data_IF_556146220398
#
_entry.id   IF_556146220398
#
_cell.length_a   1.000
_cell.length_b   1.000
_cell.length_c   1.000
_cell.angle_alpha   90.00
_cell.angle_beta   90.00
_cell.angle_gamma   90.00
#
_symmetry.space_group_name_H-M   'P 1'
#
loop_
_entity.id
_entity.type
_entity.pdbx_description
1 polymer ?
#
# COMPACT_ATOMS: atom_id res chain seq x y z
N UNK A 1 -5.92 -27.01 49.36
CA UNK A 1 -5.41 -26.09 48.20
C UNK A 1 -5.64 -25.97 46.85
N UNK A 2 -6.19 -27.49 46.38
CA UNK A 2 -6.63 -27.41 44.99
C UNK A 2 -7.87 -27.00 43.95
N UNK A 3 -8.67 -26.85 45.19
CA UNK A 3 -9.75 -25.52 44.90
C UNK A 3 -9.69 -23.74 44.87
N UNK A 4 -8.36 -23.21 45.38
CA UNK A 4 -7.94 -21.78 44.77
C UNK A 4 -7.19 -22.04 43.27
N UNK A 5 -6.46 -23.05 43.28
CA UNK A 5 -6.27 -23.25 41.79
C UNK A 5 -7.27 -22.80 40.35
N UNK A 6 -8.40 -23.52 40.44
CA UNK A 6 -9.42 -23.86 39.67
C UNK A 6 -9.97 -22.30 39.66
N UNK A 7 -10.14 -22.09 41.22
CA UNK A 7 -11.30 -20.26 41.15
C UNK A 7 -10.03 -18.95 40.00
N UNK A 8 -8.66 -19.69 40.50
CA UNK A 8 -7.76 -18.73 39.70
C UNK A 8 -7.55 -19.20 38.20
N UNK A 9 -8.00 -20.12 38.03
CA UNK A 9 -7.83 -20.50 36.55
C UNK A 9 -9.01 -19.84 35.90
N UNK A 10 -10.32 -19.97 36.55
CA UNK A 10 -11.48 -19.59 35.96
C UNK A 10 -11.15 -18.06 35.97
N UNK A 11 -11.12 -17.10 37.31
CA UNK A 11 -10.81 -15.61 37.39
C UNK A 11 -10.34 -15.46 35.82
N UNK A 12 -8.89 -16.11 35.56
CA UNK A 12 -8.26 -15.61 34.32
C UNK A 12 -8.75 -15.85 32.93
N UNK A 13 -9.51 -17.07 32.58
CA UNK A 13 -10.34 -17.21 32.08
C UNK A 13 -11.47 -16.16 31.14
N UNK A 14 -12.15 -15.50 32.46
CA UNK A 14 -13.27 -14.83 32.72
C UNK A 14 -12.55 -13.04 32.18
N UNK A 15 -11.16 -13.11 32.80
CA UNK A 15 -10.52 -12.53 32.07
C UNK A 15 -9.94 -11.70 30.61
N UNK A 16 -10.02 -12.82 30.64
CA UNK A 16 -9.19 -13.10 28.55
C UNK A 16 -10.27 -12.75 28.06
N UNK A 17 -11.71 -13.41 28.21
CA UNK A 17 -12.63 -13.06 27.79
C UNK A 17 -13.19 -12.15 27.87
N UNK A 18 -12.91 -11.34 28.77
CA UNK A 18 -13.57 -9.81 28.70
C UNK A 18 -12.27 -8.94 27.70
N UNK A 19 -11.10 -9.35 27.74
CA UNK A 19 -10.50 -8.83 27.24
C UNK A 19 -10.78 -8.97 25.54
N UNK A 20 -11.07 -10.15 25.01
CA UNK A 20 -11.41 -10.40 23.87
C UNK A 20 -12.75 -9.61 23.63
N UNK A 21 -13.82 -9.46 23.87
CA UNK A 21 -14.74 -8.63 23.64
C UNK A 21 -14.44 -7.06 23.60
N UNK A 22 -13.46 -6.78 24.74
CA UNK A 22 -13.21 -5.49 24.97
C UNK A 22 -12.26 -4.70 23.23
N UNK A 23 -11.74 -6.10 22.98
CA UNK A 23 -10.69 -5.88 21.94
C UNK A 23 -11.36 -5.58 20.25
N UNK A 24 -12.81 -6.97 20.32
CA UNK A 24 -13.98 -6.56 19.32
C UNK A 24 -14.49 -5.28 19.34
N UNK A 25 -14.85 -4.74 20.64
CA UNK A 25 -15.52 -3.52 20.46
C UNK A 25 -14.83 -2.41 19.79
N UNK A 26 -13.37 -2.36 20.00
CA UNK A 26 -12.74 -1.45 19.64
C UNK A 26 -12.22 -1.03 18.09
N UNK A 27 -12.14 -2.19 17.83
CA UNK A 27 -12.01 -2.79 16.31
C UNK A 27 -13.13 -2.53 15.58
N UNK A 28 -14.44 -2.86 15.93
CA UNK A 28 -15.51 -2.21 15.45
C UNK A 28 -15.99 -1.15 15.54
N UNK A 29 -15.58 -0.04 16.16
CA UNK A 29 -15.81 0.73 16.72
C UNK A 29 -14.76 1.91 16.04
N UNK A 30 -13.47 1.21 15.61
CA UNK A 30 -12.92 1.94 14.80
C UNK A 30 -12.96 1.65 13.36
N UNK A 31 -12.99 0.79 12.99
CA UNK A 31 -13.80 0.55 11.57
C UNK A 31 -14.88 1.43 11.15
N UNK A 32 -16.03 1.45 12.16
CA UNK A 32 -17.01 2.12 11.46
C UNK A 32 -16.54 3.27 11.66
N UNK A 33 -15.80 4.28 12.24
CA UNK A 33 -15.43 5.41 12.04
C UNK A 33 -14.79 5.88 10.44
N UNK A 34 -14.11 4.65 10.40
CA UNK A 34 -13.08 4.67 8.89
C UNK A 34 -14.50 4.50 7.66
N UNK A 35 -15.03 3.93 7.91
CA UNK A 35 -16.17 3.46 7.14
C UNK A 35 -16.89 4.95 7.14
N UNK A 36 -17.64 5.46 7.85
CA UNK A 36 -18.33 6.52 8.20
C UNK A 36 -17.86 7.89 7.51
N UNK A 37 -16.51 8.05 6.91
CA UNK A 37 -15.33 9.60 6.29
C UNK A 37 -15.35 8.82 4.88
N UNK A 38 -15.24 7.37 4.66
CA UNK A 38 -15.59 7.17 3.20
C UNK A 38 -16.67 7.31 2.83
N UNK A 39 -18.13 7.00 3.41
CA UNK A 39 -19.54 6.63 2.79
C UNK A 39 -19.74 8.32 2.92
N UNK A 40 -19.23 9.08 3.24
CA UNK A 40 -19.25 11.16 3.22
C UNK A 40 -18.96 11.47 2.26
N UNK A 41 -17.28 11.11 1.80
CA UNK A 41 -16.87 11.64 0.57
C UNK A 41 -17.31 10.65 -0.41
N UNK A 42 -18.05 9.89 -0.90
CA UNK A 42 -18.54 9.08 -1.88
C UNK A 42 -20.22 9.71 -2.00
N UNK A 43 -20.60 9.85 -1.28
CA UNK A 43 -21.82 10.93 -1.02
C UNK A 43 -21.49 12.24 -1.72
N UNK A 44 -20.52 12.96 -1.07
CA UNK A 44 -19.98 14.38 -1.78
C UNK A 44 -20.02 14.99 -2.96
N UNK A 45 -18.87 13.72 -3.50
CA UNK A 45 -18.51 13.29 -4.82
C UNK A 45 -19.86 13.29 -5.87
N UNK A 46 -20.84 12.25 -5.44
CA UNK A 46 -22.03 12.00 -6.28
C UNK A 46 -23.17 12.75 -6.31
N UNK A 47 -23.12 14.17 -5.13
CA UNK A 47 -23.94 15.18 -5.04
C UNK A 47 -23.25 15.92 -6.26
N UNK A 48 -21.73 16.51 -6.16
CA UNK A 48 -21.22 16.83 -7.40
C UNK A 48 -21.64 16.70 -8.61
N UNK A 49 -21.11 15.35 -9.14
CA UNK A 49 -21.50 14.61 -10.28
C UNK A 49 -23.19 15.18 -10.91
N UNK A 50 -24.36 14.73 -10.03
CA UNK A 50 -25.40 15.33 -9.92
C UNK A 50 -25.31 16.67 -10.14
N UNK A 51 -24.74 17.25 -9.67
CA UNK A 51 -25.32 18.78 -10.03
C UNK A 51 -24.59 19.12 -11.80
N UNK A 52 -23.43 18.56 -11.85
CA UNK A 52 -22.83 18.51 -13.18
C UNK A 52 -24.25 18.20 -14.24
N UNK A 53 -24.82 17.04 -14.22
CA UNK A 53 -25.94 16.51 -14.84
C UNK A 53 -26.96 16.74 -15.01
N UNK A 54 -27.58 17.66 -13.61
CA UNK A 54 -28.14 18.77 -13.58
C UNK A 54 -28.16 20.07 -14.72
N UNK A 55 -27.10 20.39 -15.18
CA UNK A 55 -27.13 21.51 -16.14
C UNK A 55 -27.07 21.39 -17.56
N UNK A 56 -27.55 19.93 -17.88
CA UNK A 56 -27.45 19.50 -19.35
C UNK A 56 -28.91 19.94 -20.01
N UNK A 57 -29.13 21.23 -20.26
CA UNK A 57 -29.76 21.93 -20.96
C UNK A 57 -30.10 21.69 -22.28
N UNK A 58 -31.22 20.79 -22.63
CA UNK A 58 -31.54 20.12 -24.32
C UNK A 58 -31.49 21.20 -25.24
N UNK A 59 -30.28 21.26 -25.52
CA UNK A 59 -30.13 22.58 -26.92
C UNK A 59 -31.48 21.84 -28.05
N UNK A 60 -32.51 22.50 -28.15
CA UNK A 60 -33.63 22.37 -29.27
C UNK A 60 -32.84 22.70 -30.32
N UNK A 61 -33.03 22.27 -31.78
CA UNK A 61 -32.17 22.28 -33.09
C UNK A 61 -32.96 23.74 -33.36
N UNK A 62 -32.36 24.64 -33.36
CA UNK A 62 -32.80 26.10 -34.23
C UNK A 62 -32.87 25.84 -35.92
N UNK A 63 -33.93 25.07 -36.22
CA UNK A 63 -34.39 24.69 -36.98
C UNK A 63 -35.36 25.98 -38.35
N UNK A 64 -35.25 26.90 -37.60
CA UNK A 64 -35.64 28.28 -38.23
C UNK A 64 -34.66 29.19 -38.13
N UNK A 65 -33.59 29.16 -37.75
CA UNK A 65 -32.49 30.37 -37.62
C UNK A 65 -31.80 30.18 -39.47
N UNK A 66 -31.13 31.33 -39.30
CA UNK A 66 -30.22 31.16 -41.02
C UNK A 66 -29.38 30.40 -41.22
N UNK A 67 -29.52 30.20 -42.38
CA UNK A 67 -28.50 28.96 -42.93
C UNK A 67 -26.80 29.01 -42.31
N UNK A 68 -26.37 30.18 -42.22
CA UNK A 68 -24.89 30.50 -41.92
C UNK A 68 -25.52 29.81 -40.10
N UNK A 69 -25.79 30.07 -39.37
CA UNK A 69 -26.30 29.28 -38.18
C UNK A 69 -26.38 28.25 -38.03
N UNK A 70 -27.25 27.52 -39.14
CA UNK A 70 -27.07 26.23 -39.24
C UNK A 70 -26.02 25.56 -39.48
N UNK A 71 -25.08 26.18 -40.51
CA UNK A 71 -23.99 25.36 -40.86
C UNK A 71 -22.96 25.45 -39.49
N UNK A 72 -22.77 26.52 -38.63
CA UNK A 72 -22.09 26.51 -37.49
C UNK A 72 -22.57 25.42 -36.09
N UNK A 73 -23.54 25.52 -36.70
CA UNK A 73 -24.49 24.09 -35.42
C UNK A 73 -24.05 22.86 -35.97
N UNK A 74 -24.18 22.63 -37.01
CA UNK A 74 -23.75 21.36 -37.28
C UNK A 74 -22.11 21.37 -37.76
N UNK A 75 -20.97 21.99 -37.72
CA UNK A 75 -19.87 22.15 -37.44
C UNK A 75 -19.92 21.97 -35.71
N UNK A 76 -20.41 22.96 -34.80
CA UNK A 76 -20.02 22.75 -33.33
C UNK A 76 -20.66 21.13 -32.95
N UNK A 77 -21.80 20.56 -33.40
CA UNK A 77 -22.08 19.00 -33.04
C UNK A 77 -21.24 18.19 -33.39
N UNK A 78 -20.52 18.16 -34.68
CA UNK A 78 -19.91 17.52 -35.28
C UNK A 78 -18.12 17.40 -34.20
N UNK A 79 -17.82 18.83 -33.86
CA UNK A 79 -16.85 19.09 -32.90
C UNK A 79 -17.09 18.31 -31.58
N UNK A 80 -18.35 18.63 -31.21
CA UNK A 80 -19.19 18.10 -29.80
C UNK A 80 -18.23 15.99 -29.94
N UNK A 81 -19.00 15.75 -31.08
CA UNK A 81 -19.04 13.85 -31.36
C UNK A 81 -17.50 14.04 -31.29
N UNK A 82 -16.62 14.48 -31.74
CA UNK A 82 -15.25 14.06 -32.04
C UNK A 82 -14.48 14.42 -30.48
N UNK A 83 -15.24 15.65 -29.56
CA UNK A 83 -14.12 15.77 -28.48
C UNK A 83 -14.87 14.78 -27.28
N UNK A 84 -16.33 14.42 -27.31
CA UNK A 84 -16.85 13.03 -26.82
C UNK A 84 -16.11 11.75 -27.09
N UNK A 85 -15.81 11.59 -28.56
CA UNK A 85 -14.99 10.29 -28.50
C UNK A 85 -13.45 10.69 -28.37
N UNK A 86 -12.98 11.80 -28.14
CA UNK A 86 -11.54 11.34 -27.51
C UNK A 86 -11.45 11.54 -26.23
N UNK A 87 -12.47 12.18 -25.21
CA UNK A 87 -12.82 12.29 -24.46
C UNK A 87 -13.18 10.79 -23.82
N UNK A 88 -13.72 9.86 -24.23
CA UNK A 88 -14.59 8.14 -24.42
C UNK A 88 -12.85 7.60 -24.05
N UNK A 89 -11.96 7.65 -24.86
CA UNK A 89 -10.93 6.92 -25.76
C UNK A 89 -9.76 7.08 -24.16
N UNK A 90 -9.86 8.61 -23.95
CA UNK A 90 -8.85 8.94 -22.75
C UNK A 90 -9.08 8.06 -21.67
N UNK A 91 -10.75 8.07 -21.43
CA UNK A 91 -10.94 7.63 -20.07
C UNK A 91 -10.52 6.43 -19.79
N UNK A 92 -10.75 5.29 -21.20
CA UNK A 92 -10.30 4.31 -21.64
C UNK A 92 -8.99 3.77 -21.03
N UNK A 93 -7.93 4.67 -21.37
CA UNK A 93 -6.57 4.82 -21.09
C UNK A 93 -6.34 4.64 -19.76
N UNK A 94 -6.89 5.75 -18.93
CA UNK A 94 -6.95 6.13 -17.85
C UNK A 94 -7.24 4.79 -17.29
N UNK A 95 -9.05 4.30 -17.27
CA UNK A 95 -9.19 3.43 -16.56
C UNK A 95 -8.34 1.93 -16.28
N UNK A 96 -8.01 1.84 -17.90
CA UNK A 96 -6.98 0.33 -17.78
C UNK A 96 -5.26 0.84 -17.16
N UNK A 97 -4.76 2.08 -16.69
CA UNK A 97 -3.30 2.47 -16.71
C UNK A 97 -4.07 2.04 -15.18
N UNK A 98 -4.88 2.89 -14.49
CA UNK A 98 -5.50 2.73 -13.39
C UNK A 98 -5.19 0.86 -12.15
N UNK A 99 -6.18 0.54 -13.78
CA UNK A 99 -6.50 -1.26 -13.23
C UNK A 99 -4.74 -1.93 -13.43
N UNK A 100 -3.68 -1.78 -14.36
CA UNK A 100 -2.60 -2.17 -13.93
C UNK A 100 -1.80 -1.85 -12.89
N UNK A 101 -1.79 -0.51 -12.75
CA UNK A 101 -1.47 -0.01 -11.11
C UNK A 101 -1.62 -0.58 -10.19
N UNK A 102 -3.11 -1.14 -10.06
CA UNK A 102 -4.09 -1.42 -8.59
C UNK A 102 -3.06 -3.12 -8.42
N UNK A 103 -2.99 -3.78 -10.17
CA UNK A 103 -2.92 -4.98 -10.02
C UNK A 103 -1.16 -5.09 -9.67
N UNK A 104 -0.45 -4.01 -9.58
CA UNK A 104 0.91 -3.91 -9.43
C UNK A 104 1.02 -3.42 -7.98
N UNK A 105 0.23 -3.07 -7.41
CA UNK A 105 0.25 -2.68 -6.19
C UNK A 105 -0.14 -4.25 -5.01
N UNK A 106 -0.87 -4.66 -5.94
CA UNK A 106 -1.23 -5.88 -4.96
C UNK A 106 -0.25 -6.92 -5.43
N UNK A 107 0.51 -7.40 -6.35
CA UNK A 107 1.86 -7.92 -6.66
C UNK A 107 3.02 -7.88 -5.61
N UNK A 108 2.49 -6.42 -5.21
CA UNK A 108 3.94 -5.73 -4.20
C UNK A 108 3.47 -6.10 -3.46
N UNK A 109 2.60 -5.90 -2.33
CA UNK A 109 1.94 -6.49 -1.36
C UNK A 109 2.23 -7.69 -0.98
N UNK A 110 1.64 -8.58 -1.97
CA UNK A 110 2.02 -10.03 -1.46
C UNK A 110 3.24 -10.51 -1.79
N UNK A 111 4.06 -10.22 -2.55
CA UNK A 111 5.68 -10.63 -2.37
C UNK A 111 6.75 -9.58 -0.81
N UNK A 112 5.74 -8.82 -0.22
CA UNK A 112 5.73 -7.89 0.68
C UNK A 112 5.26 -9.30 2.19
N UNK A 113 4.22 -9.02 1.97
CA UNK A 113 3.06 -10.51 2.85
C UNK A 113 4.12 -11.33 2.98
N UNK A 114 4.51 -12.23 1.72
CA UNK A 114 5.29 -13.13 2.41
C UNK A 114 6.95 -13.23 2.57
N UNK A 115 7.52 -12.16 2.59
CA UNK A 115 8.62 -11.83 3.03
C UNK A 115 8.84 -11.40 4.78
N UNK A 116 7.83 -10.18 4.80
CA UNK A 116 7.36 -9.81 5.83
C UNK A 116 7.51 -9.88 7.51
N UNK A 117 7.29 -11.29 7.87
CA UNK A 117 7.73 -11.92 9.38
C UNK A 117 8.56 -12.89 9.63
N UNK A 118 8.26 -14.16 9.10
CA UNK A 118 9.50 -14.79 9.27
C UNK A 118 10.56 -15.16 8.99
N UNK A 119 10.81 -14.25 7.34
CA UNK A 119 12.08 -14.26 6.84
C UNK A 119 12.94 -13.02 7.39
N UNK A 120 12.53 -12.39 7.37
CA UNK A 120 13.16 -11.08 8.19
C UNK A 120 13.69 -11.64 9.98
N UNK A 121 13.01 -12.07 10.62
CA UNK A 121 13.89 -12.48 11.66
C UNK A 121 14.52 -14.17 11.69
N UNK A 122 14.32 -14.32 10.71
CA UNK A 122 15.41 -15.59 10.83
C UNK A 122 16.60 -15.35 9.83
N UNK A 123 16.34 -14.33 8.71
CA UNK A 123 17.44 -13.29 7.79
C UNK A 123 18.03 -12.58 8.86
N UNK A 124 17.43 -11.77 9.93
CA UNK A 124 18.67 -10.67 10.60
C UNK A 124 19.04 -11.61 11.52
N UNK A 125 19.07 -12.81 12.24
CA UNK A 125 19.61 -13.59 13.71
C UNK A 125 20.24 -14.08 12.76
N UNK A 126 20.55 -15.02 11.04
CA UNK A 126 21.50 -15.39 10.83
C UNK A 126 22.95 -14.19 10.07
N UNK A 127 21.94 -12.89 9.49
CA UNK A 127 23.17 -11.60 9.47
C UNK A 127 23.73 -11.46 10.59
N UNK A 128 22.87 -11.47 11.93
CA UNK A 128 23.49 -10.53 13.05
C UNK A 128 25.01 -11.98 13.49
N UNK A 129 24.59 -13.25 13.47
CA UNK A 129 25.27 -14.22 13.88
C UNK A 129 27.19 -14.15 13.24
N UNK A 130 26.88 -13.65 11.59
CA UNK A 130 27.51 -13.51 10.47
C UNK A 130 28.50 -12.64 10.33
N UNK A 131 27.90 -11.39 10.94
CA UNK A 131 28.29 -10.00 11.29
C UNK A 131 29.40 -10.23 12.27
N UNK A 132 28.66 -10.87 13.36
CA UNK A 132 29.84 -10.97 14.63
C UNK A 132 30.83 -11.96 14.31
N UNK A 133 30.50 -12.62 13.28
CA UNK A 133 32.09 -13.67 13.16
C UNK A 133 33.12 -13.07 12.43
N UNK A 134 32.41 -11.80 11.22
CA UNK A 134 33.56 -11.57 10.68
C UNK A 134 34.05 -10.39 11.50
N UNK A 135 33.46 -9.71 12.05
CA UNK A 135 34.25 -8.86 13.42
C UNK A 135 35.13 -9.54 14.25
N UNK A 136 34.96 -10.59 14.48
CA UNK A 136 35.57 -11.04 15.15
C UNK A 136 37.17 -12.31 14.42
N UNK A 137 36.76 -12.26 13.04
CA UNK A 137 38.15 -12.75 12.08
C UNK A 137 38.65 -11.18 11.71
N UNK A 138 38.51 -10.06 11.93
CA UNK A 138 38.66 -9.04 12.02
C UNK A 138 39.56 -8.48 12.77
N UNK A 139 38.89 -8.55 14.03
CA UNK A 139 39.87 -8.48 15.29
C UNK A 139 40.97 -8.99 15.40
N UNK A 140 41.04 -10.43 15.18
CA UNK A 140 42.64 -11.19 14.93
C UNK A 140 43.20 -10.77 13.91
N UNK A 141 43.04 -9.64 13.04
CA UNK A 141 44.04 -8.87 12.39
C UNK A 141 43.73 -9.68 10.77
N UNK A 142 43.30 -10.52 10.46
CA UNK A 142 42.40 -10.85 9.18
C UNK A 142 42.09 -9.91 8.15
N UNK A 143 43.05 -9.92 6.64
CA UNK A 143 42.67 -8.66 6.42
C UNK A 143 41.47 -9.27 5.14
N UNK A 144 40.41 -8.09 5.05
CA UNK A 144 39.18 -8.79 4.16
C UNK A 144 39.04 -9.76 2.56
N UNK A 145 40.53 -9.95 2.14
CA UNK A 145 40.31 -10.44 1.20
C UNK A 145 40.83 -12.11 2.40
N UNK A 146 41.22 -12.61 3.08
CA UNK A 146 41.82 -13.46 3.66
C UNK A 146 40.25 -14.24 4.75
N UNK A 147 39.65 -13.00 4.71
CA UNK A 147 38.20 -13.29 5.26
C UNK A 147 37.33 -13.51 4.67
N UNK A 148 37.09 -13.20 2.92
CA UNK A 148 35.97 -13.59 1.37
C UNK A 148 36.81 -14.87 1.30
N UNK A 149 38.20 -15.35 1.18
CA UNK A 149 38.81 -16.39 1.19
C UNK A 149 37.77 -17.75 1.84
N UNK A 150 37.89 -17.40 3.21
CA UNK A 150 37.97 -18.47 4.59
C UNK A 150 36.65 -18.51 4.58
N UNK A 151 35.52 -17.77 4.04
CA UNK A 151 33.98 -17.50 4.31
C UNK A 151 33.51 -17.74 2.63
N UNK A 152 34.16 -18.20 1.85
CA UNK A 152 33.76 -17.93 0.45
C UNK A 152 32.43 -17.17 0.09
N UNK A 153 32.68 -16.03 0.42
CA UNK A 153 31.93 -14.51 -0.07
C UNK A 153 32.56 -14.05 -0.40
N UNK A 154 31.79 -13.26 -1.49
CA UNK A 154 32.33 -11.51 -2.19
C UNK A 154 33.34 -11.21 -1.35
N UNK A 155 34.08 -10.02 -1.57
CA UNK A 155 34.99 -9.27 -1.30
C UNK A 155 33.91 -7.85 -0.38
N UNK A 156 33.10 -7.77 -1.72
CA UNK A 156 32.11 -6.59 -1.41
C UNK A 156 31.36 -6.88 -0.56
N UNK A 157 30.95 -8.16 0.08
CA UNK A 157 29.81 -8.20 0.80
C UNK A 157 30.30 -8.12 2.58
N UNK A 158 31.76 -8.16 2.56
CA UNK A 158 32.23 -8.50 3.54
C UNK A 158 32.86 -7.51 4.25
N UNK A 159 32.98 -6.06 3.43
CA UNK A 159 33.06 -4.78 3.42
C UNK A 159 31.99 -4.15 4.00
N UNK A 160 31.08 -4.39 3.27
CA UNK A 160 29.47 -3.74 3.48
C UNK A 160 29.16 -4.23 5.22
N UNK A 161 29.46 -5.52 5.39
CA UNK A 161 29.11 -6.33 6.81
C UNK A 161 30.16 -5.52 7.78
N UNK A 162 31.51 -5.43 7.54
CA UNK A 162 32.46 -4.44 8.03
C UNK A 162 31.57 -3.56 8.37
N UNK A 163 31.16 -2.12 7.40
CA UNK A 163 31.20 -1.09 7.32
C UNK A 163 29.62 -0.93 8.27
N UNK A 164 28.87 -1.74 7.96
CA UNK A 164 27.38 -1.83 9.09
C UNK A 164 27.58 -2.29 10.29
N UNK A 165 28.74 -2.78 10.57
CA UNK A 165 29.21 -3.47 12.05
C UNK A 165 29.11 -2.16 13.52
N UNK A 166 28.35 -2.28 14.34
CA UNK A 166 28.35 -0.96 15.10
C UNK A 166 29.80 -1.12 15.87
N UNK A 167 31.03 -1.87 15.89
CA UNK A 167 31.96 -1.71 16.69
C UNK A 167 32.89 -0.80 15.99
N UNK A 168 32.95 -0.14 14.63
CA UNK A 168 33.56 0.83 13.73
C UNK A 168 33.60 1.92 14.28
N UNK A 169 32.57 2.44 15.32
CA UNK A 169 31.93 3.73 15.77
C UNK A 169 32.49 4.57 16.76
N UNK A 170 33.26 3.73 16.90
CA UNK A 170 33.88 3.85 18.26
C UNK A 170 35.71 4.37 18.54
N UNK A 171 35.96 4.35 17.27
CA UNK A 171 37.05 5.35 17.46
C UNK A 171 36.73 7.07 17.15
#
# INVERSE_FOLDING_TARGET
>A
MQTMILAQMQQAQLLMLAGFVMLGWVLARRQIALRKRVSQDSRAANRELKAIQKRKDPVAPLSDAPVETQRWQVAMFDLQRELTAELDTRIAVVQTLLRQLDERIETLAKVQTNGSTADIDAVAETQAVLQLRIAALSHSGMTTQQISEKLAMPIGDVELLLGSSPVSQNE
#
